data_IF_671295444840
#
_entry.id   IF_671295444840
#
_cell.length_a   1.000
_cell.length_b   1.000
_cell.length_c   1.000
_cell.angle_alpha   90.00
_cell.angle_beta   90.00
_cell.angle_gamma   90.00
#
_symmetry.space_group_name_H-M   'P 1'
#
loop_
_entity.id
_entity.type
_entity.pdbx_description
1 polymer ?
#
# COMPACT_ATOMS: atom_id res chain seq x y z
N UNK A 1 -2.41 8.71 -7.20
CA UNK A 1 -2.26 10.09 -5.94
C UNK A 1 -3.18 8.41 -5.01
N UNK A 2 -2.82 9.14 -3.54
CA UNK A 2 -3.40 8.77 -2.40
C UNK A 2 -3.92 9.32 -1.64
N UNK A 3 -4.80 8.89 -0.86
CA UNK A 3 -5.80 9.47 -0.12
C UNK A 3 -5.22 10.45 0.69
N UNK A 4 -4.02 10.41 1.33
CA UNK A 4 -3.54 12.32 2.01
C UNK A 4 -3.28 13.29 0.69
N UNK A 5 -2.58 13.00 -0.65
CA UNK A 5 -2.73 13.15 -1.54
C UNK A 5 -3.61 14.54 -2.05
N UNK A 6 -4.86 13.95 -1.88
CA UNK A 6 -6.61 14.80 -2.20
C UNK A 6 -6.11 16.11 -2.36
N UNK A 7 -5.37 16.76 -1.40
CA UNK A 7 -5.43 18.49 -1.31
C UNK A 7 -4.37 19.12 -1.91
N UNK A 8 -4.45 18.98 -3.12
CA UNK A 8 -3.33 19.79 -3.94
C UNK A 8 -1.79 19.45 -3.36
N UNK A 9 -1.75 18.57 -2.69
CA UNK A 9 -0.29 18.37 -2.38
C UNK A 9 0.41 17.25 -3.62
N UNK A 10 1.68 18.03 -4.25
CA UNK A 10 2.43 17.18 -5.28
C UNK A 10 2.81 16.03 -4.61
N UNK A 11 2.53 14.54 -5.45
CA UNK A 11 2.49 13.24 -4.66
C UNK A 11 3.55 12.67 -6.03
N UNK A 12 3.93 11.52 -5.11
CA UNK A 12 5.00 10.73 -6.19
C UNK A 12 5.39 9.40 -5.57
N UNK A 13 5.59 8.23 -6.51
CA UNK A 13 5.32 6.99 -5.94
C UNK A 13 6.69 6.84 -5.33
N UNK A 14 6.92 6.11 -3.74
CA UNK A 14 7.61 5.43 -3.06
C UNK A 14 8.44 4.77 -4.21
N UNK A 15 9.84 4.95 -3.21
CA UNK A 15 11.07 3.67 -3.75
C UNK A 15 11.66 2.88 -2.92
N UNK A 16 12.16 1.81 -2.86
CA UNK A 16 12.83 0.68 -2.33
C UNK A 16 13.75 1.70 -1.66
N UNK A 17 14.18 1.35 -0.28
CA UNK A 17 14.93 2.04 0.45
C UNK A 17 14.82 3.42 0.92
N UNK A 18 13.92 4.02 0.52
CA UNK A 18 13.70 5.28 0.66
C UNK A 18 13.04 5.69 2.22
N UNK A 19 13.80 6.78 2.74
CA UNK A 19 13.24 7.08 4.15
C UNK A 19 12.06 8.12 4.15
N UNK A 20 11.24 7.66 4.29
CA UNK A 20 10.21 8.35 4.63
C UNK A 20 9.72 9.45 6.59
N UNK A 21 8.80 10.29 6.28
CA UNK A 21 8.35 11.20 7.74
C UNK A 21 6.78 11.02 7.55
N UNK A 22 6.46 10.88 8.72
CA UNK A 22 5.18 10.52 9.02
C UNK A 22 4.78 12.41 9.51
N UNK A 23 4.19 12.98 7.94
CA UNK A 23 4.16 14.42 7.55
C UNK A 23 2.40 14.70 7.91
N UNK A 24 1.91 15.79 8.35
CA UNK A 24 0.77 16.08 8.54
C UNK A 24 0.89 17.20 7.20
N UNK A 25 0.14 16.91 6.55
CA UNK A 25 -0.24 18.37 4.98
C UNK A 25 -1.26 19.02 5.57
N UNK A 26 -1.13 20.27 4.87
CA UNK A 26 -1.95 21.41 4.42
C UNK A 26 -3.40 20.70 4.29
N UNK A 27 -4.40 20.99 5.09
CA UNK A 27 -5.74 20.63 4.94
C UNK A 27 -5.71 19.61 6.12
N UNK A 28 -4.83 19.12 7.32
CA UNK A 28 -5.14 18.16 8.20
C UNK A 28 -4.95 16.88 8.33
N UNK A 29 -4.62 16.47 7.12
CA UNK A 29 -3.90 14.72 6.63
C UNK A 29 -3.22 14.73 7.30
N UNK A 30 -2.68 12.83 7.32
CA UNK A 30 -1.46 12.89 7.49
C UNK A 30 -1.54 11.38 6.88
N UNK A 31 0.03 11.76 6.40
CA UNK A 31 0.34 10.42 5.30
C UNK A 31 1.96 10.65 5.83
N UNK A 32 2.47 10.15 4.18
CA UNK A 32 4.00 10.41 4.31
C UNK A 32 4.49 11.53 3.12
N UNK A 33 5.85 11.84 3.77
CA UNK A 33 6.97 12.53 2.84
C UNK A 33 8.15 11.89 2.70
N UNK A 34 9.12 12.48 1.88
CA UNK A 34 10.88 11.74 2.13
C UNK A 34 11.38 12.86 3.08
N UNK A 35 11.90 12.53 3.84
CA UNK A 35 12.51 13.09 4.81
C UNK A 35 13.27 14.68 4.56
N UNK A 36 13.51 14.42 3.40
CA UNK A 36 14.51 15.99 2.85
C UNK A 36 13.00 16.38 1.98
N UNK A 37 11.81 16.33 1.83
CA UNK A 37 10.53 16.91 1.31
C UNK A 37 10.04 16.57 1.52
N UNK A 38 9.19 17.55 2.80
CA UNK A 38 7.99 17.18 3.33
C UNK A 38 6.69 17.83 2.65
N UNK A 39 7.22 18.68 1.51
CA UNK A 39 6.22 18.89 1.12
C UNK A 39 5.33 17.98 -0.11
N UNK A 40 6.08 17.27 -0.01
CA UNK A 40 5.99 15.75 -1.11
C UNK A 40 5.18 14.70 -0.57
N UNK A 41 4.05 14.18 -1.26
CA UNK A 41 3.65 13.18 -0.57
C UNK A 41 4.36 12.25 -1.38
N UNK A 42 4.53 11.63 -0.56
CA UNK A 42 5.13 9.92 -1.04
C UNK A 42 4.55 8.65 -1.24
N UNK A 43 3.39 8.70 -2.15
CA UNK A 43 2.60 7.44 -2.46
C UNK A 43 3.06 6.03 -2.19
N UNK A 44 2.55 5.51 -1.24
CA UNK A 44 2.70 3.72 -1.12
C UNK A 44 1.35 2.72 -2.04
N UNK A 45 2.08 1.59 -2.77
CA UNK A 45 1.46 1.13 -3.19
C UNK A 45 1.02 -0.09 -2.41
N UNK A 46 -0.30 -0.67 -2.06
CA UNK A 46 -1.13 -1.63 -1.51
C UNK A 46 0.04 -3.11 -1.72
N UNK A 47 0.44 -3.36 -0.25
CA UNK A 47 1.47 -4.41 -0.49
C UNK A 47 3.38 -3.96 0.20
N UNK A 48 3.11 -2.84 -0.21
CA UNK A 48 4.73 -2.01 0.48
C UNK A 48 4.56 -2.03 1.61
N UNK A 49 6.11 -2.80 2.29
CA UNK A 49 6.57 -2.93 3.52
C UNK A 49 7.41 -1.84 3.99
N UNK A 50 7.18 -1.48 5.17
CA UNK A 50 8.07 -0.01 5.61
C UNK A 50 8.42 -0.88 7.51
N UNK A 51 10.04 -0.43 7.52
CA UNK A 51 10.68 -0.53 8.63
C UNK A 51 10.26 0.80 8.87
N UNK A 52 9.89 0.87 10.66
CA UNK A 52 9.97 2.23 11.48
C UNK A 52 11.30 2.22 12.29
N UNK A 53 11.84 3.28 12.42
CA UNK A 53 12.94 3.41 13.11
C UNK A 53 12.78 3.04 14.72
N UNK A 54 11.64 2.99 15.25
CA UNK A 54 10.98 2.92 15.96
C UNK A 54 9.73 2.33 16.44
N UNK A 55 8.83 1.80 17.31
CA UNK A 55 8.01 1.24 17.89
C UNK A 55 6.30 2.08 16.84
N UNK A 56 5.32 1.07 16.08
CA UNK A 56 4.80 2.28 15.62
C UNK A 56 4.10 3.00 16.14
N UNK A 57 3.33 4.14 16.59
CA UNK A 57 2.25 4.66 17.66
C UNK A 57 1.10 5.37 16.75
N UNK A 58 0.40 5.67 17.21
CA UNK A 58 -0.76 6.40 16.51
C UNK A 58 -1.62 6.50 17.74
N UNK A 59 -2.63 7.43 16.99
CA UNK A 59 -3.93 8.61 17.87
C UNK A 59 -4.86 7.41 17.87
N UNK A 60 -5.12 7.09 19.11
CA UNK A 60 -6.34 6.38 19.46
C UNK A 60 -7.18 6.81 19.59
N UNK A 61 -7.41 8.62 20.11
CA UNK A 61 -8.39 9.65 20.64
C UNK A 61 -7.30 11.01 20.72
N UNK A 62 -7.69 12.07 20.38
CA UNK A 62 -7.37 13.56 20.48
C UNK A 62 -6.30 13.11 21.84
N UNK A 63 -6.94 12.82 22.62
CA UNK A 63 -5.87 13.04 23.77
C UNK A 63 -4.90 11.90 24.23
N UNK A 64 -4.67 10.58 23.72
CA UNK A 64 -4.45 9.27 23.47
C UNK A 64 -3.72 8.56 22.62
N UNK A 65 -2.67 8.67 22.79
CA UNK A 65 -1.45 7.76 21.98
C UNK A 65 -1.75 6.68 22.38
N UNK A 66 -1.83 5.42 21.40
CA UNK A 66 -0.79 4.22 21.65
C UNK A 66 0.33 3.89 20.81
N UNK A 67 1.11 3.07 21.46
CA UNK A 67 2.04 2.80 21.25
C UNK A 67 2.23 1.13 21.11
N UNK A 68 2.79 0.76 19.91
CA UNK A 68 3.02 -0.63 19.41
C UNK A 68 3.98 -2.04 19.80
N UNK A 69 4.26 -3.19 19.86
CA UNK A 69 5.79 -3.64 20.00
C UNK A 69 6.16 -3.78 18.64
N UNK A 70 5.22 -3.04 17.49
CA UNK A 70 6.03 -3.34 15.75
C UNK A 70 7.15 -2.38 15.67
N UNK A 71 7.71 -2.47 14.67
CA UNK A 71 8.32 -1.91 13.91
C UNK A 71 8.29 -2.32 12.01
N UNK A 72 7.48 -3.35 11.88
CA UNK A 72 7.05 -3.27 10.97
C UNK A 72 6.28 -3.54 10.55
N UNK A 73 5.18 -2.54 9.14
CA UNK A 73 4.40 -2.81 8.66
C UNK A 73 3.85 -2.72 7.18
N UNK A 74 2.72 -3.79 6.62
CA UNK A 74 2.67 -3.55 4.94
C UNK A 74 0.99 -2.13 5.17
N UNK A 75 1.65 -1.75 3.98
CA UNK A 75 0.60 -0.70 3.41
C UNK A 75 -0.79 -1.61 3.10
N UNK A 76 -1.75 -1.33 3.30
CA UNK A 76 -3.06 -1.64 2.49
C UNK A 76 -3.96 -0.59 1.93
N UNK A 77 -5.21 -0.70 1.77
CA UNK A 77 -6.46 0.00 1.07
C UNK A 77 -7.53 -0.85 1.90
N UNK A 78 -8.12 -0.12 2.82
CA UNK A 78 -9.60 -0.93 3.56
C UNK A 78 -10.64 -0.19 3.31
N UNK A 79 -11.50 -0.80 3.19
CA UNK A 79 -13.07 0.11 3.37
C UNK A 79 -13.42 0.88 1.87
N UNK A 80 -12.65 0.40 0.74
CA UNK A 80 -12.66 1.33 -0.64
C UNK A 80 -13.77 1.56 -1.32
N UNK A 81 -14.90 0.26 -0.50
CA UNK A 81 -16.71 0.90 -1.04
C UNK A 81 -17.16 1.56 -0.29
N UNK A 82 -16.35 2.54 0.69
CA UNK A 82 -16.99 3.96 1.13
C UNK A 82 -15.85 5.06 1.33
N UNK A 83 -16.82 6.28 -0.32
CA UNK A 83 -16.19 6.97 -0.66
C UNK A 83 -15.79 8.42 0.60
N UNK A 84 -16.47 8.50 2.46
CA UNK A 84 -16.06 8.83 2.90
C UNK A 84 -15.11 8.87 4.01
N UNK A 85 -14.69 8.07 3.58
CA UNK A 85 -13.31 7.56 5.02
C UNK A 85 -11.98 7.79 4.14
N UNK A 86 -10.88 7.67 5.02
CA UNK A 86 -9.33 7.27 4.67
C UNK A 86 -9.61 5.77 4.67
N UNK A 87 -8.06 5.39 3.43
CA UNK A 87 -8.60 3.69 3.12
C UNK A 87 -7.10 3.65 3.41
N UNK A 88 -6.06 4.48 3.19
CA UNK A 88 -4.73 4.07 3.38
C UNK A 88 -4.50 3.87 4.74
N UNK A 89 -4.25 2.56 5.08
CA UNK A 89 -3.70 1.80 5.90
C UNK A 89 -2.38 1.48 6.35
N UNK A 90 -2.26 0.81 7.58
CA UNK A 90 -0.92 0.05 8.14
C UNK A 90 -1.23 -0.88 8.75
N UNK A 91 -1.30 -2.32 8.15
CA UNK A 91 -1.08 -3.32 8.71
C UNK A 91 -0.26 -3.99 9.54
N UNK A 92 0.21 -4.47 10.67
CA UNK A 92 0.95 -4.95 11.52
C UNK A 92 0.66 -6.35 11.48
N UNK A 93 2.57 -7.02 11.99
CA UNK A 93 2.27 -8.43 12.19
C UNK A 93 1.48 -9.01 12.78
N UNK A 94 0.50 -8.58 13.86
CA UNK A 94 -0.12 -9.30 14.41
C UNK A 94 -1.78 -8.92 13.83
N UNK A 95 -1.95 -8.85 12.87
CA UNK A 95 -3.65 -8.38 11.70
C UNK A 95 -3.72 -6.95 12.68
N UNK A 96 -3.38 -5.97 13.30
CA UNK A 96 -4.36 -4.63 13.82
C UNK A 96 -4.08 -3.66 12.65
N UNK A 97 -4.97 -3.45 11.87
CA UNK A 97 -4.62 -2.41 11.18
C UNK A 97 -4.90 -0.74 11.74
N UNK A 98 -4.14 -0.29 11.71
CA UNK A 98 -4.13 1.49 11.56
C UNK A 98 -3.93 2.47 10.46
N UNK A 99 -4.89 3.09 10.70
CA UNK A 99 -5.48 4.49 9.81
C UNK A 99 -4.10 5.04 9.46
N UNK A 100 -3.56 5.43 8.02
CA UNK A 100 -2.29 6.49 7.89
C UNK A 100 -2.35 7.79 8.54
N UNK A 101 -3.90 8.33 8.57
CA UNK A 101 -4.08 9.39 9.60
C UNK A 101 -4.18 9.28 10.68
N UNK A 102 -4.02 8.50 11.37
CA UNK A 102 -3.70 8.48 12.83
C UNK A 102 -2.21 8.22 13.25
N UNK A 103 -1.19 7.76 12.53
CA UNK A 103 -0.28 7.71 13.04
C UNK A 103 0.37 8.66 13.47
N UNK A 104 1.46 8.66 14.75
CA UNK A 104 1.76 10.28 15.12
C UNK A 104 2.85 10.37 13.78
N UNK A 105 2.50 11.51 14.57
CA UNK A 105 3.50 12.65 13.06
C UNK A 105 5.13 12.53 13.73
N UNK A 106 5.67 12.82 12.44
CA UNK A 106 7.30 12.87 12.67
C UNK A 106 8.28 11.13 12.93
N UNK A 107 6.81 10.13 12.67
CA UNK A 107 7.68 9.18 13.03
C UNK A 107 8.17 8.77 11.29
N UNK A 108 9.09 7.68 11.43
CA UNK A 108 10.06 8.19 10.75
C UNK A 108 10.40 6.06 10.09
N UNK A 109 10.24 5.82 8.99
CA UNK A 109 9.99 4.56 8.45
C UNK A 109 11.24 4.62 6.95
N UNK A 110 11.75 3.44 6.79
CA UNK A 110 12.56 3.06 5.41
C UNK A 110 11.59 2.11 4.50
N UNK A 111 11.34 1.95 3.25
CA UNK A 111 10.32 1.56 2.54
C UNK A 111 11.62 0.28 2.07
N UNK A 112 11.02 -1.14 2.69
CA UNK A 112 11.45 -2.47 3.08
C UNK A 112 11.66 -2.99 1.22
N UNK A 113 10.27 -2.67 0.46
CA UNK A 113 9.95 -3.25 -0.42
C UNK A 113 8.64 -2.91 -0.84
N UNK A 114 8.65 -2.71 -2.76
CA UNK A 114 7.32 -2.39 -2.90
C UNK A 114 6.77 -3.98 -3.46
N UNK A 115 5.55 -3.64 -3.78
CA UNK A 115 4.63 -4.81 -3.73
C UNK A 115 5.18 -5.95 -5.04
N UNK A 116 5.48 -7.20 -4.94
CA UNK A 116 5.75 -7.89 -6.28
C UNK A 116 4.58 -7.59 -7.28
N UNK A 117 4.70 -7.07 -8.33
CA UNK A 117 3.67 -7.40 -9.33
C UNK A 117 3.98 -8.88 -10.12
N UNK A 118 2.94 -9.77 -9.79
CA UNK A 118 3.02 -10.85 -10.43
C UNK A 118 2.69 -10.66 -11.73
N UNK A 119 3.13 -9.89 -12.72
CA UNK A 119 2.64 -10.07 -14.11
C UNK A 119 2.83 -11.95 -14.71
N UNK A 120 0.99 -12.09 -14.80
CA UNK A 120 1.47 -13.35 -15.61
C UNK A 120 1.73 -13.36 -17.20
N UNK A 121 3.17 -14.02 -16.84
CA UNK A 121 3.57 -14.26 -18.16
C UNK A 121 2.73 -14.51 -19.43
N UNK A 122 2.72 -13.95 -20.48
CA UNK A 122 1.83 -13.95 -21.43
C UNK A 122 1.85 -15.64 -21.54
N UNK A 123 0.78 -15.92 -21.90
CA UNK A 123 -0.35 -17.15 -22.31
C UNK A 123 0.26 -17.07 -23.75
N UNK A 124 0.97 -17.86 -24.49
CA UNK A 124 1.60 -17.93 -25.17
C UNK A 124 0.59 -18.58 -26.41
N UNK A 125 -0.24 -17.96 -27.27
CA UNK A 125 -1.19 -18.38 -27.93
C UNK A 125 -1.16 -19.28 -28.60
N UNK A 126 -1.69 -20.86 -28.22
CA UNK A 126 -1.29 -22.07 -29.28
C UNK A 126 -2.50 -21.37 -30.32
N UNK A 127 -1.63 -21.97 -31.10
CA UNK A 127 -1.83 -21.58 -32.40
C UNK A 127 -3.23 -22.74 -32.83
N UNK A 128 -4.37 -22.53 -33.43
CA UNK A 128 -5.35 -23.64 -34.04
C UNK A 128 -4.68 -24.11 -35.23
N UNK A 129 -4.38 -25.55 -35.51
CA UNK A 129 -4.49 -25.97 -37.08
C UNK A 129 -4.77 -27.24 -36.40
N UNK A 130 -6.48 -27.53 -36.71
CA UNK A 130 -7.04 -28.62 -37.65
C UNK A 130 -6.42 -29.99 -38.39
N UNK A 131 -7.46 -31.16 -37.81
CA UNK A 131 -7.49 -32.38 -38.92
C UNK A 131 -8.10 -32.62 -38.74
N UNK A 132 -9.47 -33.23 -39.38
CA UNK A 132 -10.32 -34.03 -40.35
C UNK A 132 -9.88 -35.65 -39.62
N UNK A 133 -11.84 -35.99 -39.73
CA UNK A 133 -12.36 -37.31 -39.96
C UNK A 133 -11.38 -38.29 -39.58
N UNK A 134 -12.18 -39.80 -39.34
CA UNK A 134 -12.57 -40.96 -39.85
C UNK A 134 -13.45 -41.41 -38.72
N UNK A 135 -14.57 -42.10 -39.00
CA UNK A 135 -15.69 -43.19 -38.42
C UNK A 135 -15.35 -44.40 -39.14
N UNK A 136 -15.08 -45.82 -38.88
CA UNK A 136 -15.74 -46.69 -39.73
C UNK A 136 -16.56 -47.00 -38.54
N UNK A 137 -17.63 -47.51 -39.70
CA UNK A 137 -19.08 -48.80 -39.27
C UNK A 137 -18.72 -49.70 -39.46
N UNK A 138 -19.47 -50.43 -38.19
CA UNK A 138 -19.81 -52.14 -37.95
C UNK A 138 -20.87 -52.14 -36.80
N UNK A 139 -21.86 -52.43 -37.57
CA UNK A 139 -22.45 -53.71 -37.50
C UNK A 139 -22.13 -54.36 -36.68
N UNK A 140 -23.44 -55.10 -35.87
CA UNK A 140 -24.32 -56.13 -35.44
C UNK A 140 -25.24 -56.28 -35.09
#
# INVERSE_FOLDING_TARGET
MCDYSLHAVASRPAKVGERLIATSFSGGTRGFAAEGEPKVAVCLLPGTELAFDQDVKYDQSWIWKKTTNFRVARFRKIDQDNPHRHHDALELPDGNVILVTHLSSGQRATVLQLPVSHQPEHATPTAEEHSKRNTPASAL
#
